data_IF_006421402421
#
_entry.id   IF_006421402421
#
_cell.length_a   1.000
_cell.length_b   1.000
_cell.length_c   1.000
_cell.angle_alpha   90.00
_cell.angle_beta   90.00
_cell.angle_gamma   90.00
#
_symmetry.space_group_name_H-M   'P 1'
#
loop_
_entity.id
_entity.type
_entity.pdbx_description
1 polymer ?
#
# COMPACT_ATOMS: atom_id res chain seq x y z
N UNK A 1 -2.19 -25.60 -3.10
CA UNK A 1 -2.89 -25.56 -2.25
C UNK A 1 -2.90 -27.05 -1.05
N UNK A 2 -2.19 -28.40 -2.08
CA UNK A 2 -1.86 -29.20 -0.88
C UNK A 2 -0.69 -29.22 -0.30
N UNK A 3 0.13 -28.40 -0.35
CA UNK A 3 1.17 -28.37 0.90
C UNK A 3 0.52 -26.97 2.14
N UNK A 4 0.16 -26.26 1.56
CA UNK A 4 -0.27 -25.07 2.59
C UNK A 4 -1.67 -24.69 2.00
N UNK A 5 -2.17 -25.17 2.58
CA UNK A 5 -3.92 -24.96 2.17
C UNK A 5 -4.75 -24.00 2.82
N UNK A 6 -4.10 -23.58 3.84
CA UNK A 6 -4.50 -22.20 4.81
C UNK A 6 -3.58 -20.82 4.52
N UNK A 7 -2.77 -21.11 3.25
CA UNK A 7 -2.05 -19.48 3.12
C UNK A 7 -2.70 -18.88 2.33
N UNK A 8 -3.04 -17.78 2.85
CA UNK A 8 -3.23 -16.62 1.59
C UNK A 8 -2.84 -16.56 0.62
N UNK A 9 -3.39 -16.47 -0.68
CA UNK A 9 -2.72 -16.13 -1.73
C UNK A 9 -2.77 -14.60 -2.52
N UNK A 10 -2.16 -13.68 -2.62
CA UNK A 10 -2.40 -12.33 -2.88
C UNK A 10 -2.31 -12.32 -4.81
N UNK A 11 -2.73 -11.80 -4.76
CA UNK A 11 -3.33 -12.07 -6.77
C UNK A 11 -3.12 -10.63 -7.30
N UNK A 12 -2.05 -10.39 -7.84
CA UNK A 12 -2.27 -9.72 -8.52
C UNK A 12 -3.21 -8.67 -9.66
N UNK A 13 -3.70 -7.47 -10.14
CA UNK A 13 -4.80 -7.48 -10.90
C UNK A 13 -4.32 -6.50 -11.94
N UNK A 14 -4.76 -6.32 -13.20
CA UNK A 14 -4.18 -5.95 -14.24
C UNK A 14 -3.72 -4.29 -14.09
N UNK A 15 -2.97 -3.81 -14.90
CA UNK A 15 -2.69 -2.58 -15.34
C UNK A 15 -1.83 -2.15 -13.68
N UNK A 16 -0.57 -2.78 -13.29
CA UNK A 16 -0.32 -2.39 -11.87
C UNK A 16 -0.91 -2.71 -10.63
N UNK A 17 -1.40 -3.90 -11.17
CA UNK A 17 -2.42 -3.70 -9.79
C UNK A 17 -3.85 -3.26 -9.41
N UNK A 18 -4.28 -2.11 -10.41
CA UNK A 18 -5.19 -1.25 -10.37
C UNK A 18 -6.61 -1.19 -10.58
N UNK A 19 -6.50 -2.33 -11.78
CA UNK A 19 -8.22 -3.09 -12.27
C UNK A 19 -8.68 -4.20 -11.24
N UNK A 20 -9.04 -3.73 -9.93
CA UNK A 20 -9.74 -4.87 -9.32
C UNK A 20 -10.97 -5.13 -9.47
N UNK A 21 -11.55 -3.97 -10.55
CA UNK A 21 -12.98 -4.25 -11.40
C UNK A 21 -12.82 -5.54 -11.61
N UNK A 22 -11.82 -5.74 -12.94
CA UNK A 22 -11.93 -7.38 -13.57
C UNK A 22 -11.23 -8.52 -12.44
N UNK A 23 -10.69 -7.97 -11.44
CA UNK A 23 -11.08 -9.30 -10.39
C UNK A 23 -12.43 -9.65 -9.80
N UNK A 24 -13.10 -8.60 -9.78
CA UNK A 24 -14.89 -8.58 -9.22
C UNK A 24 -15.72 -9.12 -10.65
N UNK A 25 -15.53 -9.17 -11.19
CA UNK A 25 -16.14 -9.21 -12.25
C UNK A 25 -15.75 -10.95 -13.09
N UNK A 26 -14.52 -11.42 -12.63
CA UNK A 26 -14.06 -13.06 -12.57
C UNK A 26 -13.36 -13.46 -11.21
N UNK A 27 -13.93 -13.70 -10.27
CA UNK A 27 -13.20 -13.75 -9.09
C UNK A 27 -12.65 -15.52 -8.97
N UNK A 28 -11.73 -15.23 -8.52
CA UNK A 28 -11.49 -17.19 -8.51
C UNK A 28 -12.37 -17.57 -7.22
N UNK A 29 -12.48 -19.38 -7.46
CA UNK A 29 -12.78 -20.29 -6.73
C UNK A 29 -12.01 -20.65 -5.48
N UNK A 30 -11.08 -19.48 -4.96
CA UNK A 30 -11.04 -19.69 -3.51
C UNK A 30 -11.00 -19.18 -2.51
N UNK A 31 -11.22 -19.70 -1.11
CA UNK A 31 -11.84 -18.93 -0.14
C UNK A 31 -10.72 -17.86 0.40
N UNK A 32 -9.22 -18.21 0.12
CA UNK A 32 -8.05 -17.59 0.95
C UNK A 32 -7.50 -17.02 -0.22
N UNK A 33 -7.73 -16.44 -1.20
CA UNK A 33 -7.31 -15.44 -2.02
C UNK A 33 -8.16 -14.09 -1.61
N UNK A 34 -6.84 -13.01 -2.13
CA UNK A 34 -7.18 -11.28 -1.94
C UNK A 34 -6.32 -10.90 -3.05
N UNK A 35 -7.29 -10.32 -3.55
CA UNK A 35 -7.07 -9.34 -4.77
C UNK A 35 -6.22 -8.11 -4.46
N UNK A 36 -4.95 -7.87 -5.08
CA UNK A 36 -3.90 -6.67 -4.69
C UNK A 36 -4.65 -5.25 -5.53
N UNK A 37 -4.34 -4.36 -4.92
CA UNK A 37 -4.41 -3.09 -5.52
C UNK A 37 -3.24 -2.22 -5.01
N UNK A 38 -2.86 -1.38 -5.98
CA UNK A 38 -1.24 -0.51 -5.80
C UNK A 38 -1.81 0.88 -5.91
N UNK A 39 -1.45 1.90 -4.68
CA UNK A 39 -1.17 2.75 -5.59
C UNK A 39 -0.34 4.08 -5.07
N UNK A 40 0.23 5.31 -5.61
CA UNK A 40 0.57 6.12 -5.10
C UNK A 40 0.06 7.34 -4.84
N UNK A 41 0.13 8.11 -3.75
CA UNK A 41 -0.88 8.93 -3.28
C UNK A 41 -0.82 10.60 -3.85
N UNK A 42 0.52 10.48 -4.76
CA UNK A 42 0.91 11.66 -5.63
C UNK A 42 0.15 11.93 -6.57
N UNK A 43 -0.26 10.72 -7.54
CA UNK A 43 -0.82 10.24 -8.79
C UNK A 43 -2.25 9.93 -8.27
N UNK A 44 -2.56 8.91 -7.80
CA UNK A 44 -3.87 8.16 -7.61
C UNK A 44 -4.77 9.13 -6.40
N UNK A 45 -5.88 9.46 -7.03
CA UNK A 45 -6.43 10.31 -6.12
C UNK A 45 -8.28 9.62 -6.10
N UNK A 46 -9.39 10.44 -5.93
CA UNK A 46 -10.39 10.20 -5.55
C UNK A 46 -11.01 9.25 -6.85
N UNK A 47 -10.81 8.77 -8.01
CA UNK A 47 -11.30 7.80 -9.15
C UNK A 47 -10.97 6.47 -8.66
N UNK A 48 -9.24 6.21 -7.90
CA UNK A 48 -8.93 4.85 -7.80
C UNK A 48 -9.89 4.86 -6.19
N UNK A 49 -9.57 5.89 -5.51
CA UNK A 49 -9.88 5.61 -4.13
C UNK A 49 -11.47 5.26 -4.38
N UNK A 50 -12.28 5.77 -4.91
CA UNK A 50 -14.03 5.70 -4.82
C UNK A 50 -14.30 4.09 -5.58
N UNK A 51 -13.69 3.72 -6.52
CA UNK A 51 -13.47 2.41 -7.30
C UNK A 51 -13.09 1.53 -5.79
N UNK A 52 -11.83 1.33 -5.37
CA UNK A 52 -11.92 0.74 -3.99
C UNK A 52 -12.50 0.28 -3.07
N UNK A 53 -13.29 1.75 -2.26
CA UNK A 53 -14.37 1.81 -2.00
C UNK A 53 -15.72 0.93 -2.46
N UNK A 54 -15.89 1.25 -3.65
CA UNK A 54 -17.32 0.64 -4.09
C UNK A 54 -16.40 -0.77 -3.78
N UNK A 55 -15.78 -1.67 -4.51
CA UNK A 55 -15.60 -2.95 -4.42
C UNK A 55 -15.39 -3.63 -2.62
N UNK A 56 -14.69 -2.70 -1.66
CA UNK A 56 -14.67 -3.46 -0.28
C UNK A 56 -16.31 -2.83 0.26
N UNK A 57 -16.84 -2.25 -0.32
CA UNK A 57 -18.56 -2.07 0.19
C UNK A 57 -19.38 -3.64 -0.18
N UNK A 58 -18.68 -4.20 -1.75
CA UNK A 58 -19.33 -5.07 -2.01
C UNK A 58 -18.64 -6.54 -1.60
N UNK A 59 -17.98 -6.27 -0.39
CA UNK A 59 -17.16 -7.59 0.05
C UNK A 59 -16.02 -8.36 -0.96
N UNK A 60 -15.55 -7.52 -1.58
CA UNK A 60 -14.14 -7.99 -2.78
C UNK A 60 -13.05 -7.73 -1.61
N UNK A 61 -12.28 -9.17 -1.07
CA UNK A 61 -11.05 -9.21 -0.90
C UNK A 61 -10.00 -8.35 -1.15
N UNK A 62 -9.68 -7.14 -0.92
CA UNK A 62 -8.52 -6.52 -1.36
C UNK A 62 -7.13 -6.42 -0.06
N UNK A 63 -6.03 -6.36 -1.12
CA UNK A 63 -4.88 -6.56 -0.10
C UNK A 63 -4.29 -5.12 -0.91
N UNK A 64 -3.70 -3.89 -0.07
CA UNK A 64 -2.68 -3.17 -0.71
C UNK A 64 -1.32 -3.63 -0.89
N UNK A 65 -0.93 -4.54 -1.42
CA UNK A 65 0.66 -4.88 -1.49
C UNK A 65 1.75 -3.96 -1.73
N UNK A 66 1.44 -2.57 -2.37
CA UNK A 66 2.44 -1.84 -2.50
C UNK A 66 1.53 -0.48 -2.45
N UNK A 67 2.00 0.69 -2.20
CA UNK A 67 1.91 2.20 -1.97
C UNK A 67 2.49 3.04 -1.31
N UNK A 68 2.86 4.10 -2.26
CA UNK A 68 3.66 4.46 -2.08
C UNK A 68 2.94 6.72 -2.39
N UNK A 69 3.60 7.28 -1.14
CA UNK A 69 3.19 9.08 -1.08
C UNK A 69 3.75 9.93 -2.28
N UNK A 70 4.39 9.26 -2.82
CA UNK A 70 4.65 10.37 -4.05
C UNK A 70 4.17 10.09 -4.89
N UNK A 71 4.51 9.99 -6.14
CA UNK A 71 3.99 10.01 -7.62
C UNK A 71 3.99 8.55 -8.10
N UNK A 72 3.41 8.16 -9.35
CA UNK A 72 4.06 6.90 -9.36
C UNK A 72 4.97 6.28 -10.24
N UNK A 73 6.03 7.23 -10.40
CA UNK A 73 7.47 6.94 -10.73
C UNK A 73 8.21 6.66 -9.32
N UNK A 74 7.53 6.27 -8.13
CA UNK A 74 8.61 6.30 -7.05
C UNK A 74 9.02 7.75 -7.24
N UNK A 75 9.03 9.10 -7.22
CA UNK A 75 9.32 10.26 -6.88
C UNK A 75 8.73 11.50 -7.20
N UNK A 76 8.99 12.89 -7.17
CA UNK A 76 8.62 13.79 -6.52
C UNK A 76 8.22 13.96 -5.72
N UNK A 77 7.23 15.15 -5.22
CA UNK A 77 6.97 14.95 -3.88
C UNK A 77 5.82 14.53 -3.31
N UNK A 78 5.99 14.01 -1.92
CA UNK A 78 5.09 13.31 -1.08
C UNK A 78 3.67 13.80 -0.82
N UNK A 79 2.84 13.72 -0.91
CA UNK A 79 1.31 14.18 -0.95
C UNK A 79 0.84 13.33 0.22
N UNK A 80 1.09 13.95 1.57
CA UNK A 80 0.65 13.18 3.12
C UNK A 80 -0.77 13.62 2.99
N UNK A 81 -1.42 14.50 2.55
CA UNK A 81 -2.53 14.95 2.93
C UNK A 81 -4.00 13.74 1.92
N UNK A 82 -3.02 13.79 0.34
CA UNK A 82 -3.48 12.39 -0.45
C UNK A 82 -3.17 11.08 0.68
N UNK A 83 -2.42 10.46 1.15
CA UNK A 83 -1.50 9.46 1.76
C UNK A 83 -2.97 9.63 3.17
N UNK A 84 -3.07 10.03 3.65
CA UNK A 84 -4.08 10.34 4.79
C UNK A 84 -5.65 9.88 4.37
N UNK A 85 -5.97 10.31 2.95
CA UNK A 85 -7.50 9.78 2.98
C UNK A 85 -7.28 8.48 2.44
N UNK A 86 -6.21 7.82 1.70
CA UNK A 86 -6.23 6.96 1.52
C UNK A 86 -6.01 5.85 2.30
N UNK A 87 -5.02 6.26 3.57
CA UNK A 87 -5.27 5.26 5.20
C UNK A 87 -6.57 5.56 5.35
N UNK A 88 -6.82 6.14 5.81
CA UNK A 88 -8.51 6.40 6.02
C UNK A 88 -9.36 5.52 5.89
N UNK A 89 -9.13 5.77 4.31
CA UNK A 89 -10.51 5.00 3.54
C UNK A 89 -9.89 2.93 3.76
N UNK A 90 -8.51 2.45 3.82
CA UNK A 90 -8.08 1.55 4.12
C UNK A 90 -8.82 0.83 5.78
N UNK A 91 -8.89 1.75 6.80
CA UNK A 91 -8.84 1.44 7.84
C UNK A 91 -10.56 1.26 7.82
N UNK A 92 -11.28 2.30 7.43
CA UNK A 92 -12.60 2.14 7.35
C UNK A 92 -13.42 0.93 6.76
N UNK A 93 -12.50 0.09 6.09
CA UNK A 93 -12.40 -1.48 5.28
C UNK A 93 -11.54 -2.28 5.95
N UNK A 94 -11.00 -1.80 6.94
CA UNK A 94 -10.36 -2.59 7.46
C UNK A 94 -9.03 -3.74 6.69
N UNK A 95 -8.90 -3.01 5.45
CA UNK A 95 -7.63 -3.37 4.38
C UNK A 95 -6.36 -3.50 4.47
N UNK A 96 -5.46 -4.57 4.24
CA UNK A 96 -4.28 -4.34 4.95
C UNK A 96 -3.23 -3.69 3.81
N UNK A 97 -2.39 -3.41 4.66
CA UNK A 97 -1.43 -2.45 3.69
C UNK A 97 -0.22 -2.64 3.66
N UNK A 98 0.73 -1.91 2.91
CA UNK A 98 2.35 -2.63 3.21
C UNK A 98 2.90 -1.40 2.20
N UNK A 99 3.75 -0.80 2.61
CA UNK A 99 4.07 0.89 2.19
C UNK A 99 5.20 0.16 1.60
N UNK A 100 5.35 1.13 -0.07
CA UNK A 100 6.58 0.74 -0.93
C UNK A 100 7.71 1.84 -0.46
N UNK A 101 9.13 2.18 -0.25
CA UNK A 101 9.40 0.48 -0.10
C UNK A 101 10.45 0.76 0.95
N UNK A 102 10.95 -0.46 1.73
CA UNK A 102 12.17 -0.65 2.82
C UNK A 102 13.48 -0.52 2.21
N UNK A 103 13.54 0.47 1.50
CA UNK A 103 15.10 0.59 0.85
C UNK A 103 15.44 2.04 1.63
N UNK A 104 16.88 2.38 0.65
CA UNK A 104 17.86 3.52 0.63
C UNK A 104 18.14 4.32 -0.65
N UNK A 105 17.08 3.54 -1.53
CA UNK A 105 17.43 4.37 -3.12
C UNK A 105 17.95 5.48 -2.85
N UNK A 106 17.82 6.30 -3.98
CA UNK A 106 17.62 7.96 -4.12
C UNK A 106 16.32 8.08 -4.61
N UNK A 107 15.20 7.59 -4.27
CA UNK A 107 13.68 7.47 -4.58
C UNK A 107 13.14 8.49 -3.34
N UNK A 108 11.85 9.25 -3.92
CA UNK A 108 11.07 9.91 -2.68
C UNK A 108 10.19 8.65 -1.89
N UNK A 109 10.21 7.94 -2.70
CA UNK A 109 9.52 6.36 -1.80
C UNK A 109 10.63 5.69 -0.79
N UNK A 110 11.60 5.81 -0.81
CA UNK A 110 12.51 5.01 0.16
C UNK A 110 12.08 5.62 1.42
N UNK A 111 11.68 4.66 2.18
CA UNK A 111 11.85 5.01 3.51
C UNK A 111 13.52 5.13 4.39
N UNK A 112 14.70 4.96 3.92
CA UNK A 112 15.82 5.08 4.48
C UNK A 112 16.03 6.28 3.57
N UNK A 113 16.91 7.12 3.73
CA UNK A 113 18.02 7.80 2.66
C UNK A 113 19.20 7.48 2.12
N UNK A 114 19.05 7.98 0.82
CA UNK A 114 20.16 7.34 -0.20
C UNK A 114 21.43 7.21 0.37
N UNK A 115 22.01 7.90 1.56
CA UNK A 115 23.57 8.17 2.05
C UNK A 115 23.34 6.88 3.16
N UNK A 116 22.40 6.70 3.99
CA UNK A 116 22.65 5.63 4.97
C UNK A 116 23.06 4.23 4.36
N UNK A 117 24.32 3.67 5.21
CA UNK A 117 24.84 2.57 4.89
C UNK A 117 24.32 1.18 6.32
N UNK A 118 23.36 1.97 6.90
CA UNK A 118 23.10 1.07 8.32
C UNK A 118 22.24 -0.12 7.61
N UNK A 119 22.56 -1.02 8.54
CA UNK A 119 21.50 -2.36 8.53
C UNK A 119 20.67 -2.74 9.35
N UNK A 120 20.95 -2.13 10.51
CA UNK A 120 19.98 -2.16 11.79
C UNK A 120 20.12 -0.80 12.84
N UNK A 121 19.50 -0.54 13.35
CA UNK A 121 19.59 0.06 14.92
C UNK A 121 19.39 2.14 13.96
N UNK A 122 18.42 1.93 12.97
CA UNK A 122 18.17 3.19 12.35
C UNK A 122 17.39 3.92 13.49
N UNK A 123 18.15 5.17 13.17
CA UNK A 123 17.84 6.01 13.83
C UNK A 123 16.91 7.22 13.04
N UNK A 124 16.16 8.45 13.36
CA UNK A 124 15.39 9.41 12.40
C UNK A 124 16.48 9.97 11.47
N UNK A 125 18.02 10.29 11.74
CA UNK A 125 18.92 10.76 10.57
C UNK A 125 18.96 10.03 9.36
N UNK A 126 18.41 8.86 9.81
CA UNK A 126 18.58 8.03 8.11
C UNK A 126 17.20 7.66 7.94
N UNK A 127 16.29 8.24 8.06
CA UNK A 127 15.06 8.40 7.58
C UNK A 127 14.89 9.47 6.53
N UNK A 128 14.62 9.11 5.33
CA UNK A 128 13.55 9.59 4.11
C UNK A 128 12.67 10.90 5.02
N UNK A 129 12.11 11.75 4.37
CA UNK A 129 10.58 12.01 4.72
C UNK A 129 9.49 11.39 4.68
N UNK A 130 9.53 10.39 4.19
CA UNK A 130 8.56 9.10 3.56
C UNK A 130 8.67 8.16 4.62
N UNK A 131 9.86 7.60 4.93
CA UNK A 131 9.90 6.87 6.24
C UNK A 131 9.36 7.90 7.48
N UNK A 132 9.93 9.39 8.12
CA UNK A 132 9.57 9.94 8.92
C UNK A 132 8.22 9.47 9.19
N UNK A 133 7.77 10.14 8.06
CA UNK A 133 5.73 10.38 8.25
C UNK A 133 5.06 8.96 8.43
N UNK A 134 5.97 7.73 7.81
CA UNK A 134 4.92 6.15 7.85
C UNK A 134 5.48 5.64 9.59
N UNK A 135 6.41 6.08 9.84
CA UNK A 135 7.04 5.72 11.38
C UNK A 135 6.11 6.31 11.88
N UNK A 136 6.19 7.38 12.00
CA UNK A 136 4.58 8.24 13.00
C UNK A 136 3.59 7.79 13.08
N UNK A 137 3.09 7.30 11.30
CA UNK A 137 1.87 7.22 11.45
C UNK A 137 1.50 5.71 12.28
N UNK A 138 2.58 4.89 11.78
CA UNK A 138 2.41 3.12 12.68
C UNK A 138 2.62 3.60 14.19
N UNK A 139 3.12 4.34 14.86
CA UNK A 139 3.34 4.56 16.00
C UNK A 139 2.62 5.41 16.87
N UNK A 140 1.61 6.01 16.33
CA UNK A 140 0.39 6.77 16.68
C UNK A 140 -0.99 6.18 16.39
N UNK A 141 -0.89 4.96 15.64
CA UNK A 141 -2.15 4.15 15.44
C UNK A 141 -2.24 3.37 16.96
N UNK A 142 -3.01 3.50 16.94
CA UNK A 142 -3.78 2.34 18.55
C UNK A 142 -4.41 1.21 17.54
N UNK A 143 -3.61 -0.15 18.20
CA UNK A 143 -4.52 -1.22 17.58
C UNK A 143 -5.40 -1.68 18.32
N UNK A 144 -6.84 -1.43 17.68
CA UNK A 144 -7.91 -1.96 18.29
C UNK A 144 -8.26 -3.35 17.76
#
# INVERSE_FOLDING_TARGET
REKRPDAVILVGTPTWSQEIDKAAESPLEDKNVMYTLHFYAGTHKDDLRNRLESYAQNGLPIFVSEFGMCDASGNGANDFESTTKWLDLLNKYQISFMCWNLANKDESSSVFRANSTKISDWTEEDLSEAGQWIKAYFKNRSYQ
#
